data_IF_530835827917
#
_entry.id   IF_530835827917
#
_cell.length_a   1.000
_cell.length_b   1.000
_cell.length_c   1.000
_cell.angle_alpha   90.00
_cell.angle_beta   90.00
_cell.angle_gamma   90.00
#
_symmetry.space_group_name_H-M   'P 1'
#
loop_
_entity.id
_entity.type
_entity.pdbx_description
1 polymer ?
#
# COMPACT_ATOMS: atom_id res chain seq x y z
N UNK A 1 64.01 -18.29 -9.48
CA UNK A 1 62.86 -19.06 -10.30
C UNK A 1 62.29 -20.45 -9.34
N UNK A 2 60.98 -19.87 -9.06
CA UNK A 2 60.23 -21.17 -8.57
C UNK A 2 59.10 -21.15 -9.01
N UNK A 3 58.42 -21.58 -10.25
CA UNK A 3 57.22 -21.62 -10.68
C UNK A 3 56.72 -22.97 -10.09
N UNK A 4 55.76 -22.41 -9.04
CA UNK A 4 55.10 -23.80 -8.79
C UNK A 4 53.90 -24.15 -9.64
N UNK A 5 54.39 -25.60 -9.86
CA UNK A 5 53.03 -26.58 -10.30
C UNK A 5 52.41 -26.96 -10.09
N UNK A 6 51.57 -25.93 -9.37
CA UNK A 6 50.39 -26.06 -8.37
C UNK A 6 49.35 -25.38 -8.75
N UNK A 7 48.48 -24.41 -9.93
CA UNK A 7 48.10 -23.16 -10.31
C UNK A 7 46.65 -24.03 -9.36
N UNK A 8 46.24 -24.50 -8.53
CA UNK A 8 45.18 -25.26 -7.75
C UNK A 8 44.41 -24.03 -7.09
N UNK A 9 45.20 -23.67 -6.32
CA UNK A 9 44.40 -22.13 -5.68
C UNK A 9 43.86 -21.12 -6.72
N UNK A 10 44.78 -20.58 -7.98
CA UNK A 10 44.21 -19.82 -8.74
C UNK A 10 42.59 -20.70 -9.67
N UNK A 11 43.50 -21.76 -9.65
CA UNK A 11 41.88 -22.50 -10.59
C UNK A 11 40.91 -22.24 -9.51
N UNK A 12 40.72 -22.98 -7.98
CA UNK A 12 39.93 -22.60 -7.38
C UNK A 12 39.18 -21.38 -6.72
N UNK A 13 40.29 -19.99 -6.85
CA UNK A 13 39.36 -18.80 -6.98
C UNK A 13 38.86 -18.31 -7.89
N UNK A 14 38.91 -19.08 -9.30
CA UNK A 14 37.99 -18.85 -10.69
C UNK A 14 36.80 -19.60 -10.45
N UNK A 15 36.78 -21.02 -9.90
CA UNK A 15 35.61 -21.37 -9.79
C UNK A 15 34.85 -20.72 -8.76
N UNK A 16 34.73 -20.57 -7.51
CA UNK A 16 34.87 -19.66 -6.22
C UNK A 16 33.98 -18.02 -6.67
N UNK A 17 34.64 -17.64 -7.46
CA UNK A 17 34.61 -16.27 -8.39
C UNK A 17 33.39 -16.29 -9.35
N UNK A 18 33.29 -17.92 -9.98
CA UNK A 18 32.52 -18.21 -10.93
C UNK A 18 30.95 -18.29 -10.51
N UNK A 19 30.85 -19.59 -8.72
CA UNK A 19 29.54 -20.04 -8.35
C UNK A 19 29.31 -17.90 -8.45
N UNK A 20 30.13 -17.49 -7.58
CA UNK A 20 29.41 -15.89 -6.74
C UNK A 20 28.78 -15.00 -8.10
N UNK A 21 29.15 -15.03 -9.00
CA UNK A 21 28.33 -14.56 -10.38
C UNK A 21 27.59 -15.22 -10.36
N UNK A 22 27.15 -16.29 -10.68
CA UNK A 22 26.11 -17.31 -10.52
C UNK A 22 24.85 -17.09 -9.45
N UNK A 23 25.48 -17.18 -8.36
CA UNK A 23 24.49 -16.62 -6.80
C UNK A 23 24.33 -15.15 -6.97
N UNK A 24 25.08 -13.96 -7.72
CA UNK A 24 24.43 -13.17 -7.42
C UNK A 24 23.60 -13.01 -9.05
N UNK A 25 23.73 -13.59 -9.87
CA UNK A 25 22.29 -13.78 -10.68
C UNK A 25 21.19 -14.69 -10.63
N UNK A 26 21.24 -15.43 -9.87
CA UNK A 26 19.81 -15.76 -9.07
C UNK A 26 19.62 -15.03 -8.13
N UNK A 27 20.36 -14.38 -7.41
CA UNK A 27 19.79 -13.09 -6.48
C UNK A 27 19.39 -12.05 -7.04
N UNK A 28 19.35 -11.79 -8.06
CA UNK A 28 18.99 -10.67 -8.70
C UNK A 28 17.63 -10.71 -9.46
N UNK A 29 17.49 -12.28 -10.36
CA UNK A 29 16.06 -12.69 -10.56
C UNK A 29 15.07 -12.81 -9.34
N UNK A 30 15.23 -13.32 -8.10
CA UNK A 30 14.48 -12.90 -7.09
C UNK A 30 14.18 -11.89 -6.71
N UNK A 31 15.23 -10.69 -6.36
CA UNK A 31 14.93 -9.66 -6.19
C UNK A 31 14.04 -9.02 -7.41
N UNK A 32 13.79 -9.00 -8.21
CA UNK A 32 13.13 -8.60 -9.51
C UNK A 32 11.61 -9.21 -9.42
N UNK A 33 11.73 -10.49 -9.08
CA UNK A 33 10.31 -11.50 -9.42
C UNK A 33 9.71 -10.88 -7.64
N UNK A 34 10.27 -10.51 -6.40
CA UNK A 34 10.09 -9.87 -5.23
C UNK A 34 9.52 -8.58 -5.68
N UNK A 35 10.02 -7.79 -6.49
CA UNK A 35 9.67 -6.40 -6.74
C UNK A 35 8.48 -6.13 -7.66
N UNK A 36 8.11 -7.16 -8.38
CA UNK A 36 6.96 -7.35 -9.56
C UNK A 36 6.08 -7.36 -8.25
N UNK A 37 6.16 -8.90 -7.30
CA UNK A 37 4.90 -9.08 -6.45
C UNK A 37 4.55 -8.23 -5.52
N UNK A 38 5.77 -7.13 -4.90
CA UNK A 38 5.61 -5.98 -4.56
C UNK A 38 4.86 -4.99 -4.82
N UNK A 39 5.29 -4.57 -5.75
CA UNK A 39 3.75 -3.66 -6.97
C UNK A 39 2.62 -3.87 -6.99
N UNK A 40 2.48 -5.52 -7.44
CA UNK A 40 1.27 -5.76 -7.67
C UNK A 40 0.29 -5.72 -6.27
N UNK A 41 0.59 -6.34 -4.80
CA UNK A 41 0.30 -6.33 -4.26
C UNK A 41 -0.06 -4.68 -3.39
N UNK A 42 0.59 -4.01 -4.27
CA UNK A 42 0.38 -2.16 -3.05
C UNK A 42 -0.58 -1.68 -4.19
N UNK A 43 -0.57 -1.93 -5.47
CA UNK A 43 -1.63 -1.76 -6.62
C UNK A 43 -2.97 -2.41 -6.17
N UNK A 44 -3.28 -3.88 -5.74
CA UNK A 44 -4.75 -4.33 -5.20
C UNK A 44 -4.70 -3.61 -4.07
N UNK A 45 -3.81 -3.34 -2.85
CA UNK A 45 -4.36 -2.58 -1.49
C UNK A 45 -4.86 -1.25 -2.27
N UNK A 46 -4.91 -0.46 -3.02
CA UNK A 46 -5.15 1.22 -3.71
C UNK A 46 -6.16 0.94 -3.89
N UNK A 47 -6.53 -0.35 -5.04
CA UNK A 47 -7.73 -0.32 -5.70
C UNK A 47 -8.72 -0.84 -4.74
N UNK A 48 -8.07 -1.47 -3.62
CA UNK A 48 -9.83 -2.31 -2.08
C UNK A 48 -10.02 -0.18 -1.88
N UNK A 49 -8.67 0.14 -1.17
CA UNK A 49 -8.72 1.04 -0.28
C UNK A 49 -9.59 2.61 -1.30
N UNK A 50 -10.02 2.27 -2.54
CA UNK A 50 -10.43 2.57 -3.26
C UNK A 50 -12.12 2.51 -3.46
N UNK A 51 -12.02 1.70 -3.29
CA UNK A 51 -13.75 1.16 -2.96
C UNK A 51 -13.83 0.65 -1.69
N UNK A 52 -13.40 1.31 -0.60
CA UNK A 52 -13.57 1.34 0.61
C UNK A 52 -13.99 2.91 1.04
N UNK A 53 -13.49 3.33 0.18
CA UNK A 53 -13.96 4.90 0.49
C UNK A 53 -15.22 5.07 -0.31
N UNK A 54 -15.86 5.02 -1.59
CA UNK A 54 -17.06 4.98 -2.07
C UNK A 54 -18.07 3.95 -0.88
N UNK A 55 -18.07 2.82 -0.15
CA UNK A 55 -18.61 2.64 0.92
C UNK A 55 -18.65 3.11 1.78
N UNK A 56 -17.44 4.11 2.62
CA UNK A 56 -17.73 5.07 3.81
C UNK A 56 -18.50 6.51 3.01
N UNK A 57 -18.18 6.82 1.90
CA UNK A 57 -18.73 7.74 1.46
C UNK A 57 -20.57 7.45 1.77
N UNK A 58 -21.09 6.65 1.04
CA UNK A 58 -22.59 5.79 0.79
C UNK A 58 -23.01 6.03 2.03
N UNK A 59 -22.41 5.45 2.88
CA UNK A 59 -22.33 4.92 4.46
C UNK A 59 -22.92 6.43 5.30
N UNK A 60 -21.82 7.92 5.18
CA UNK A 60 -22.14 8.93 5.38
C UNK A 60 -23.37 9.35 4.91
N UNK A 61 -23.55 9.72 3.88
CA UNK A 61 -24.96 9.84 3.44
C UNK A 61 -25.87 9.31 3.64
N UNK A 62 -26.30 8.10 3.40
CA UNK A 62 -27.09 7.32 4.42
C UNK A 62 -27.55 7.73 6.03
N UNK A 63 -26.76 7.98 6.62
CA UNK A 63 -26.79 8.43 8.31
C UNK A 63 -26.71 10.02 7.92
N UNK A 64 -26.51 10.72 7.52
CA UNK A 64 -26.83 12.08 7.34
C UNK A 64 -28.47 12.35 6.69
N UNK A 65 -28.98 11.41 6.01
CA UNK A 65 -30.51 11.10 5.62
C UNK A 65 -31.26 10.72 7.00
N UNK A 66 -30.78 9.98 7.65
CA UNK A 66 -31.25 9.58 8.89
C UNK A 66 -31.21 10.49 9.87
N UNK A 67 -30.35 11.31 10.11
CA UNK A 67 -30.45 12.33 11.04
C UNK A 67 -31.25 13.53 10.93
N UNK A 68 -31.48 13.98 9.40
CA UNK A 68 -32.59 14.40 8.55
C UNK A 68 -33.90 14.23 9.34
N UNK A 69 -34.25 13.20 8.76
CA UNK A 69 -35.44 12.35 9.42
C UNK A 69 -35.76 12.77 10.73
N UNK A 70 -34.69 12.09 11.91
CA UNK A 70 -34.68 12.17 13.03
C UNK A 70 -35.14 13.42 13.46
N UNK A 71 -34.19 14.85 12.98
CA UNK A 71 -34.79 16.18 13.08
C UNK A 71 -35.91 16.61 12.88
N UNK A 72 -36.54 16.09 11.52
CA UNK A 72 -37.95 16.26 11.46
C UNK A 72 -38.89 15.58 12.46
N UNK A 73 -38.54 14.38 12.78
CA UNK A 73 -39.55 13.62 13.83
C UNK A 73 -39.36 14.74 15.13
N UNK A 74 -38.60 14.69 15.26
CA UNK A 74 -38.00 15.74 16.80
C UNK A 74 -39.22 17.02 16.82
N UNK A 75 -38.98 17.75 15.62
CA UNK A 75 -39.85 18.92 15.53
C UNK A 75 -42.00 18.60 15.52
N UNK A 76 -42.03 17.54 15.12
CA UNK A 76 -43.66 16.89 15.78
C UNK A 76 -43.69 15.61 16.97
N UNK A 77 -42.66 16.22 18.22
CA UNK A 77 -42.22 15.83 19.13
C UNK A 77 -42.34 13.81 18.98
N UNK A 78 -41.94 13.50 18.18
CA UNK A 78 -41.97 11.67 17.82
C UNK A 78 -40.73 11.34 18.65
N UNK A 79 -39.60 11.75 18.73
CA UNK A 79 -38.55 11.20 19.07
C UNK A 79 -38.02 12.05 20.01
N UNK A 80 -37.17 11.68 21.00
CA UNK A 80 -36.09 12.28 22.03
C UNK A 80 -35.32 13.64 21.27
N UNK A 81 -34.83 14.53 21.95
CA UNK A 81 -33.24 15.22 21.65
C UNK A 81 -31.88 14.36 21.54
N UNK A 82 -32.05 13.16 22.77
CA UNK A 82 -30.84 12.04 22.78
C UNK A 82 -30.98 10.88 21.59
N UNK A 83 -31.93 10.81 21.13
CA UNK A 83 -32.21 9.72 20.00
C UNK A 83 -31.43 10.96 18.50
N UNK A 84 -31.99 12.10 18.96
CA UNK A 84 -31.12 12.82 17.52
C UNK A 84 -29.41 12.86 17.91
N UNK A 85 -29.52 13.01 18.84
CA UNK A 85 -27.62 13.83 19.55
C UNK A 85 -26.75 12.03 18.92
N UNK A 86 -27.57 11.09 19.27
CA UNK A 86 -27.03 9.44 19.43
C UNK A 86 -27.03 9.39 17.74
N UNK A 87 -27.48 10.02 16.69
CA UNK A 87 -27.49 9.73 15.41
C UNK A 87 -26.46 10.66 15.29
N UNK A 88 -26.45 11.80 15.74
CA UNK A 88 -25.52 12.75 15.20
C UNK A 88 -24.13 12.26 15.58
N UNK A 89 -23.59 11.68 16.85
CA UNK A 89 -22.57 10.91 16.87
C UNK A 89 -22.16 9.92 16.14
N UNK A 90 -22.86 8.98 15.68
CA UNK A 90 -22.93 7.66 15.06
C UNK A 90 -22.44 8.60 13.49
N UNK A 91 -23.15 9.70 13.24
CA UNK A 91 -22.74 10.55 11.73
C UNK A 91 -21.41 10.88 11.92
N UNK A 92 -20.95 11.63 13.26
CA UNK A 92 -19.57 11.95 13.15
C UNK A 92 -18.41 10.67 13.41
N UNK A 93 -18.37 9.90 14.16
CA UNK A 93 -18.38 8.04 13.82
C UNK A 93 -17.85 8.03 12.62
N UNK A 94 -18.85 8.17 11.57
CA UNK A 94 -18.92 7.54 10.02
C UNK A 94 -18.01 8.32 8.93
N UNK A 95 -18.64 10.22 9.67
CA UNK A 95 -17.74 10.78 8.86
C UNK A 95 -16.02 10.87 9.44
N UNK A 96 -15.74 10.38 10.34
CA UNK A 96 -13.85 10.25 10.82
C UNK A 96 -13.80 8.51 10.42
N UNK A 97 -14.49 8.14 10.01
CA UNK A 97 -13.95 7.07 9.31
C UNK A 97 -14.14 7.13 7.89
N UNK A 98 -14.54 8.07 7.55
CA UNK A 98 -14.21 8.29 6.09
C UNK A 98 -13.11 8.86 5.54
N UNK A 99 -12.60 9.96 6.46
CA UNK A 99 -11.15 10.56 6.24
C UNK A 99 -10.18 9.39 6.69
N UNK A 100 -10.39 9.04 8.00
CA UNK A 100 -9.27 7.30 8.00
C UNK A 100 -8.89 6.78 6.41
N UNK A 101 -9.96 5.98 6.18
CA UNK A 101 -10.28 5.56 4.80
C UNK A 101 -9.48 6.17 3.78
N UNK A 102 -9.51 7.77 3.46
CA UNK A 102 -8.83 8.51 2.86
C UNK A 102 -7.54 8.55 2.84
N UNK A 103 -6.97 8.99 4.14
CA UNK A 103 -5.81 8.61 4.65
C UNK A 103 -5.06 8.00 4.55
N UNK A 104 -5.78 5.81 4.55
CA UNK A 104 -4.72 4.73 4.29
C UNK A 104 -4.94 5.17 2.51
N UNK A 105 -5.74 5.58 1.80
CA UNK A 105 -5.84 5.38 0.33
C UNK A 105 -4.21 6.06 -0.22
N UNK A 106 -4.00 7.53 0.22
CA UNK A 106 -2.96 8.33 0.11
C UNK A 106 -2.03 7.62 1.02
N UNK A 107 -1.78 6.73 1.96
CA UNK A 107 -0.49 6.14 2.47
C UNK A 107 -0.21 4.77 1.02
N UNK A 108 -1.77 4.65 1.15
CA UNK A 108 -0.88 3.39 -0.15
C UNK A 108 -0.45 3.99 -1.14
N UNK A 109 -0.81 4.73 -1.71
CA UNK A 109 -0.54 5.50 -3.11
C UNK A 109 1.05 5.82 -2.61
N UNK A 110 1.78 6.63 -1.61
CA UNK A 110 2.64 7.29 -1.16
C UNK A 110 3.76 5.79 -1.13
N UNK A 111 3.12 4.44 -0.74
CA UNK A 111 4.09 3.56 -0.61
C UNK A 111 4.31 3.02 -1.87
N UNK A 112 3.43 3.07 -2.98
CA UNK A 112 3.35 2.61 -4.06
C UNK A 112 5.22 3.60 -4.23
N UNK A 113 4.76 5.15 -4.33
CA UNK A 113 5.91 5.68 -4.97
C UNK A 113 7.41 5.68 -4.23
N UNK A 114 7.26 5.34 -3.05
CA UNK A 114 8.39 4.78 -1.93
C UNK A 114 9.02 3.58 -3.19
N UNK A 115 8.46 2.59 -3.23
CA UNK A 115 8.91 1.29 -4.29
C UNK A 115 9.39 1.68 -5.61
N UNK A 116 8.74 2.53 -6.08
CA UNK A 116 9.15 2.73 -7.80
C UNK A 116 10.44 3.51 -7.61
N UNK A 117 9.97 4.35 -6.64
CA UNK A 117 11.28 5.38 -6.21
C UNK A 117 12.44 4.85 -5.89
N UNK A 118 12.66 3.48 -4.99
CA UNK A 118 14.06 3.33 -4.75
C UNK A 118 14.39 2.13 -5.96
N UNK A 119 13.46 1.52 -6.40
CA UNK A 119 13.77 0.64 -7.73
C UNK A 119 14.36 1.70 -8.33
N UNK A 120 14.16 2.73 -9.10
CA UNK A 120 14.67 3.93 -10.23
C UNK A 120 15.60 3.61 -9.94
N UNK A 121 16.00 4.66 -8.86
CA UNK A 121 17.36 4.71 -8.16
C UNK A 121 18.10 3.76 -8.10
N UNK A 122 18.13 2.32 -7.01
CA UNK A 122 18.43 1.23 -7.30
C UNK A 122 19.03 0.98 -8.77
N UNK A 123 18.46 0.75 -9.77
CA UNK A 123 18.70 0.19 -11.12
C UNK A 123 19.02 1.51 -12.37
N UNK A 124 19.25 2.54 -12.04
CA UNK A 124 19.43 3.38 -12.49
C UNK A 124 18.91 3.60 -13.90
N UNK A 125 17.42 3.01 -13.80
CA UNK A 125 16.01 3.19 -14.83
C UNK A 125 15.99 4.39 -15.53
N UNK A 126 16.38 5.26 -16.18
CA UNK A 126 15.46 6.67 -16.80
C UNK A 126 14.72 6.24 -17.78
N UNK A 127 13.41 6.15 -16.77
CA UNK A 127 11.93 6.04 -17.42
C UNK A 127 12.03 7.45 -18.76
N UNK A 128 11.71 7.02 -20.05
CA UNK A 128 11.50 7.81 -21.05
C UNK A 128 10.48 8.11 -21.14
N UNK A 129 9.98 9.35 -21.13
CA UNK A 129 8.58 9.68 -21.50
C UNK A 129 8.32 9.48 -22.81
#
# INVERSE_FOLDING_TARGET
MSVPFDNISLKQAVVSAKIAIEDAEINLRQQKEDLIRSVMNQYATIQNQAQQIDIAKQSVQMQEKTVLDAKLKLKYGRVSVFEVDTLEDQLLAQRLNLVTTEINYLNAVTALHQILGSTLHNWHIHLRY
#
